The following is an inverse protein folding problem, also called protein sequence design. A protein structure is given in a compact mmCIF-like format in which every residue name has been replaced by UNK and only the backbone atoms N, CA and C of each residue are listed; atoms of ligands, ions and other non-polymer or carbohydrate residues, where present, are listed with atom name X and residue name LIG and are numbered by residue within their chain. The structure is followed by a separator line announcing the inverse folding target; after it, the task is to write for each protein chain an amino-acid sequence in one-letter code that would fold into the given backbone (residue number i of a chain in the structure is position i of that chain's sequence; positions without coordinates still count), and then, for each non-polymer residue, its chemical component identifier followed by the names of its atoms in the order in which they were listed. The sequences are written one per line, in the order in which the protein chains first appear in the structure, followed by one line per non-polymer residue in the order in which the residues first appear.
data_IF_755527285319
#
_entry.id   IF_755527285319
#
_cell.length_a   1.000
_cell.length_b   1.000
_cell.length_c   1.000
_cell.angle_alpha   90.00
_cell.angle_beta   90.00
_cell.angle_gamma   90.00
#
_symmetry.space_group_name_H-M   'P 1'
#
loop_
_entity.id
_entity.type
_entity.pdbx_description
1 polymer ?
#
# COMPACT_ATOMS: atom_id res chain seq x y z
N UNK A 1 -19.77 -2.96 -19.17
CA UNK A 1 -19.07 -3.62 -18.68
C UNK A 1 -18.01 -2.56 -18.14
N UNK A 2 -17.56 -2.10 -17.13
CA UNK A 2 -15.50 -1.38 -17.46
C UNK A 2 -15.00 -2.33 -17.20
N UNK A 3 -14.28 -2.43 -18.17
CA UNK A 3 -12.71 -3.43 -18.04
C UNK A 3 -12.77 -3.73 -16.88
N UNK A 4 -12.02 -4.94 -16.27
CA UNK A 4 -11.48 -4.88 -14.95
C UNK A 4 -9.92 -4.86 -15.13
N UNK A 5 -9.36 -3.59 -15.17
CA UNK A 5 -8.21 -3.50 -15.61
C UNK A 5 -7.41 -4.08 -14.06
N UNK A 6 -6.73 -4.98 -14.79
CA UNK A 6 -6.00 -6.41 -13.90
C UNK A 6 -4.46 -5.83 -13.60
N UNK A 7 -4.01 -3.94 -13.67
CA UNK A 7 -2.83 -4.23 -13.80
C UNK A 7 -2.18 -4.10 -12.45
N UNK A 8 -1.26 -4.56 -12.44
CA UNK A 8 -0.18 -4.29 -10.95
C UNK A 8 -0.06 -3.19 -10.04
N UNK A 9 -0.65 -3.34 -8.96
CA UNK A 9 -0.37 -2.06 -8.27
C UNK A 9 0.60 -2.68 -6.77
N UNK A 10 1.58 -1.41 -6.44
CA UNK A 10 2.10 -1.93 -5.47
C UNK A 10 1.16 -2.16 -4.31
N UNK A 11 2.18 -2.68 -3.89
CA UNK A 11 1.40 -3.16 -2.25
C UNK A 11 2.05 -2.26 -0.31
N UNK A 12 1.73 -1.83 0.19
CA UNK A 12 1.69 -1.65 1.61
C UNK A 12 0.76 -2.38 2.65
N UNK A 13 2.29 -3.52 3.09
CA UNK A 13 1.49 -3.60 3.88
C UNK A 13 1.15 -2.88 5.35
N UNK A 14 0.05 -3.25 6.53
CA UNK A 14 -0.70 -2.25 7.61
C UNK A 14 -0.51 -2.95 8.46
N UNK A 15 -0.02 -2.33 9.03
CA UNK A 15 0.70 -2.96 10.81
C UNK A 15 -0.79 -2.86 12.00
N UNK A 16 -1.12 -1.63 12.33
CA UNK A 16 -1.92 -1.12 13.50
C UNK A 16 -3.16 -0.41 12.98
N UNK A 17 -3.67 -0.55 11.29
CA UNK A 17 -4.71 0.06 11.16
C UNK A 17 -5.37 -0.81 10.08
N UNK A 18 -6.21 -0.07 9.57
CA UNK A 18 -7.46 -0.78 7.92
C UNK A 18 -7.87 0.61 7.74
N UNK A 19 -7.29 0.89 6.45
CA UNK A 19 -7.79 2.09 5.91
C UNK A 19 -9.06 1.81 5.37
N UNK A 20 -10.17 2.38 5.15
CA UNK A 20 -11.64 2.48 4.42
C UNK A 20 -11.85 3.25 3.39
N UNK A 21 -12.37 3.19 2.24
CA UNK A 21 -13.02 4.07 1.12
C UNK A 21 -13.35 5.22 1.96
N UNK A 22 -12.83 6.55 1.07
CA UNK A 22 -13.31 7.75 1.68
C UNK A 22 -12.51 8.49 2.81
N UNK A 23 -11.64 7.45 3.16
CA UNK A 23 -10.68 7.80 4.82
C UNK A 23 -9.46 8.41 3.76
N UNK A 24 -8.82 9.92 4.18
CA UNK A 24 -7.41 10.31 4.24
C UNK A 24 -6.73 10.03 5.31
N UNK A 25 -5.79 9.30 5.37
CA UNK A 25 -5.02 8.85 6.60
C UNK A 25 -3.31 8.94 6.53
N UNK A 26 -2.48 9.85 7.31
CA UNK A 26 -1.08 10.15 7.07
C UNK A 26 -0.94 8.55 7.71
N UNK A 27 0.36 8.31 6.46
CA UNK A 27 1.64 6.99 7.41
C UNK A 27 2.65 7.53 7.31
N UNK A 28 3.08 6.77 8.09
CA UNK A 28 4.76 6.58 8.72
C UNK A 28 5.27 5.79 7.99
N UNK A 29 6.45 5.56 7.20
CA UNK A 29 6.98 4.42 6.24
C UNK A 29 8.75 4.17 5.88
N UNK A 30 8.93 3.78 7.11
CA UNK A 30 10.20 3.36 7.43
C UNK A 30 11.23 2.13 6.36
N UNK A 31 10.00 0.87 6.10
CA UNK A 31 10.99 0.28 5.50
C UNK A 31 11.28 0.38 4.25
N UNK A 32 12.59 -0.51 3.57
CA UNK A 32 12.75 -0.05 2.42
C UNK A 32 11.81 -0.73 1.45
N UNK A 33 10.90 -1.86 1.50
CA UNK A 33 10.03 -2.71 0.79
C UNK A 33 9.06 -1.32 0.75
N UNK A 34 9.08 -0.86 2.07
CA UNK A 34 7.23 -0.17 1.23
C UNK A 34 7.80 1.26 1.12
N UNK A 35 8.91 1.78 1.06
CA UNK A 35 9.20 2.89 0.24
C UNK A 35 9.31 2.83 -1.16
N UNK A 36 10.27 1.86 -1.59
CA UNK A 36 10.08 1.22 -2.98
C UNK A 36 8.28 1.57 -3.37
N UNK A 37 7.68 0.57 -2.43
CA UNK A 37 6.50 0.62 -3.18
C UNK A 37 5.55 2.18 -3.41
N UNK A 38 6.08 2.55 -2.21
CA UNK A 38 5.25 4.20 -2.49
C UNK A 38 5.83 4.83 -3.70
N UNK A 39 7.29 4.55 -3.92
CA UNK A 39 7.72 5.40 -5.20
C UNK A 39 7.44 4.70 -6.39
N UNK A 40 7.20 3.70 -6.29
CA UNK A 40 6.54 2.58 -7.74
C UNK A 40 5.46 3.55 -7.83
N UNK A 41 4.75 3.49 -6.94
CA UNK A 41 2.91 3.69 -7.28
C UNK A 41 2.98 5.36 -7.84
N UNK A 42 4.33 6.35 -7.19
CA UNK A 42 4.10 7.30 -7.90
C UNK A 42 4.67 7.60 -9.77
N UNK A 43 4.91 6.20 -10.16
CA UNK A 43 5.49 5.73 -11.60
C UNK A 43 4.05 5.40 -12.08
N UNK A 44 3.12 4.59 -11.53
CA UNK A 44 2.12 4.21 -12.27
C UNK A 44 0.32 4.65 -11.43
N UNK A 45 -0.10 5.47 -11.98
CA UNK A 45 -1.10 6.17 -11.69
C UNK A 45 -1.84 6.88 -9.88
N UNK A 46 -0.41 6.19 -9.20
CA UNK A 46 -0.98 7.24 -7.93
C UNK A 46 -1.28 5.71 -6.99
N UNK A 47 -1.34 4.95 -7.60
CA UNK A 47 -2.49 3.73 -7.17
C UNK A 47 -1.81 2.78 -6.02
N UNK A 48 -2.19 2.48 -4.77
CA UNK A 48 -1.50 1.86 -3.98
C UNK A 48 -2.77 0.54 -3.47
N UNK A 49 -2.35 -0.60 -3.18
CA UNK A 49 -3.00 -1.68 -2.43
C UNK A 49 -2.73 -1.44 -1.02
N UNK A 50 -3.59 -1.18 0.19
CA UNK A 50 -3.59 -1.08 1.58
C UNK A 50 -4.10 -2.57 2.06
N UNK A 51 -3.56 -3.33 2.48
CA UNK A 51 -3.96 -4.29 3.40
C UNK A 51 -2.96 -4.66 4.66
N UNK A 52 -4.43 -5.15 5.69
CA UNK A 52 -3.81 -5.42 7.00
C UNK A 52 -2.65 -6.48 6.99
N UNK A 53 -1.82 -6.74 7.64
CA UNK A 53 -1.33 -7.77 8.31
C UNK A 53 -2.17 -8.48 8.89
N UNK A 54 -1.84 -10.20 9.28
CA UNK A 54 -2.51 -10.89 9.75
C UNK A 54 -2.03 -10.82 11.43
N UNK A 55 -0.63 -10.85 11.54
CA UNK A 55 0.24 -10.73 12.56
C UNK A 55 1.15 -9.58 12.53
N UNK A 56 0.75 -8.44 13.40
CA UNK A 56 1.10 -7.12 13.30
C UNK A 56 2.79 -7.31 13.67
N UNK A 57 3.15 -8.53 14.60
CA UNK A 57 4.61 -8.27 15.13
C UNK A 57 5.47 -8.67 14.17
N UNK A 58 5.02 -9.12 12.70
CA UNK A 58 5.72 -9.66 11.58
C UNK A 58 6.24 -8.27 10.96
N UNK A 59 7.64 -8.51 11.11
CA UNK A 59 8.06 -7.52 10.54
C UNK A 59 8.51 -8.03 8.90
N UNK A 60 8.37 -9.11 8.19
CA UNK A 60 8.58 -8.92 6.89
C UNK A 60 7.26 -10.26 6.39
N UNK A 61 6.74 -9.32 6.16
CA UNK A 61 5.08 -10.77 6.04
C UNK A 61 5.39 -10.61 4.55
N UNK A 62 5.04 -12.23 4.28
CA UNK A 62 5.01 -13.21 3.25
C UNK A 62 3.57 -12.81 2.79
N UNK A 63 3.12 -13.41 1.41
CA UNK A 63 1.67 -13.14 1.06
C UNK A 63 0.84 -13.72 1.34
N UNK A 64 0.79 -15.09 2.55
CA UNK A 64 0.05 -15.83 3.03
C UNK A 64 0.31 -14.99 4.74
N UNK A 65 1.05 -13.83 5.03
CA UNK A 65 0.78 -12.97 6.04
C UNK A 65 -0.39 -11.80 5.79
N UNK A 66 -0.51 -11.27 4.83
CA UNK A 66 -1.42 -9.86 4.70
C UNK A 66 -3.15 -11.06 4.37
N UNK A 67 -4.02 -9.92 4.92
CA UNK A 67 -5.42 -10.27 4.42
C UNK A 67 -5.42 -9.72 2.62
N UNK A 68 -5.79 -10.65 2.27
CA UNK A 68 -6.27 -10.64 0.26
C UNK A 68 -7.50 -9.56 0.61
N UNK A 69 -8.29 -8.96 1.49
CA UNK A 69 -9.09 -8.00 0.75
C UNK A 69 -8.75 -6.96 1.64
N UNK A 70 -8.26 -5.58 1.38
CA UNK A 70 -7.79 -4.43 1.55
C UNK A 70 -8.77 -3.41 0.64
N UNK A 71 -7.85 -2.00 0.55
CA UNK A 71 -8.12 -1.15 0.25
C UNK A 71 -7.70 -0.50 -1.30
N UNK A 72 -7.69 -0.43 -2.28
CA UNK A 72 -7.70 0.33 -3.08
C UNK A 72 -7.12 2.13 -2.71
N UNK A 73 -6.03 2.32 -2.38
CA UNK A 73 -5.88 3.77 -2.30
C UNK A 73 -4.83 4.51 -3.52
N UNK A 74 -5.13 5.99 -3.43
CA UNK A 74 -4.16 7.18 -4.07
C UNK A 74 -3.23 7.58 -2.91
N UNK A 75 -2.16 7.63 -3.35
CA UNK A 75 -1.09 8.54 -2.74
C UNK A 75 -1.50 9.83 -2.90
N UNK A 76 -1.67 10.81 -2.28
CA UNK A 76 -2.00 12.34 -2.27
C UNK A 76 -0.83 13.00 -1.98
N UNK A 77 -0.08 12.62 -1.14
CA UNK A 77 1.49 13.45 -0.80
C UNK A 77 2.43 12.63 0.05
N UNK A 78 3.53 12.90 -0.67
CA UNK A 78 4.88 12.36 -0.48
C UNK A 78 5.44 13.88 0.68
N UNK A 79 5.82 13.11 1.53
CA UNK A 79 6.60 14.09 2.38
C UNK A 79 8.03 13.66 3.20
N UNK A 80 9.18 13.75 2.52
CA UNK A 80 10.67 13.14 2.68
C UNK A 80 11.13 14.55 4.34
N UNK A 81 11.28 13.55 5.30
CA UNK A 81 11.62 14.46 6.58
C UNK A 81 13.13 14.12 6.71
N UNK A 82 14.06 15.19 6.93
CA UNK A 82 15.42 15.32 6.66
C UNK A 82 15.92 14.31 6.71
N UNK A 83 15.19 13.83 8.33
CA UNK A 83 16.35 12.67 8.74
C UNK A 83 15.57 11.25 9.26
N UNK A 84 14.74 11.29 8.07
CA UNK A 84 13.73 10.32 9.38
C UNK A 84 12.88 9.54 7.94
N UNK A 85 11.48 8.64 8.32
CA UNK A 85 10.69 7.63 7.99
C UNK A 85 10.00 9.22 7.01
N UNK A 86 9.73 8.21 5.55
CA UNK A 86 8.98 9.30 4.93
C UNK A 86 7.54 8.92 5.32
N UNK A 87 6.89 10.60 5.16
CA UNK A 87 5.14 10.39 5.91
C UNK A 87 4.97 10.82 4.09
N UNK A 88 3.62 9.75 4.14
CA UNK A 88 2.87 9.69 3.15
C UNK A 88 0.93 10.01 3.61
N UNK A 89 0.66 10.68 2.82
CA UNK A 89 -0.64 10.65 2.82
C UNK A 89 -1.50 9.83 1.97
N UNK A 90 -2.25 9.28 2.21
CA UNK A 90 -3.21 8.18 1.45
C UNK A 90 -4.60 8.32 1.82
N UNK A 91 -5.13 8.51 0.32
CA UNK A 91 -6.87 8.17 0.26
C UNK A 91 -7.42 7.31 0.14
N UNK A 92 -8.08 6.22 0.68
CA UNK A 92 -8.62 5.03 0.47
C UNK A 92 -9.75 5.09 -0.77
N UNK A 93 -9.94 4.77 -1.86
CA UNK A 93 -11.09 5.15 -2.53
C UNK A 93 -11.96 3.72 -2.85
N UNK A 94 -11.61 2.74 -3.08
CA UNK A 94 -12.61 1.63 -2.72
C UNK A 94 -12.15 -0.34 -1.96
N UNK A 95 -12.96 -1.07 -2.06
CA UNK A 95 -12.16 -2.35 -1.39
C UNK A 95 -11.44 -3.15 -2.74
N UNK A 96 -10.73 -3.84 -2.32
CA UNK A 96 -10.26 -4.53 -3.55
C UNK A 96 -9.82 -5.82 -2.90
N UNK A 97 -9.83 -6.87 -3.49
CA UNK A 97 -8.91 -8.26 -3.75
C UNK A 97 -7.59 -8.29 -4.28
N UNK A 98 -6.86 -8.77 -3.46
CA UNK A 98 -5.31 -9.76 -4.24
C UNK A 98 -5.43 -10.67 -4.59
N UNK A 99 -5.64 -11.05 -6.21
CA UNK A 99 -5.54 -11.81 -6.67
C UNK A 99 -4.66 -13.11 -6.95
N UNK A 100 -3.63 -11.89 -7.17
CA UNK A 100 -1.71 -12.60 -7.35
C UNK A 100 -1.30 -11.33 -6.94
N UNK A 101 0.07 -12.19 -6.13
CA UNK A 101 1.16 -11.28 -5.93
C UNK A 101 2.11 -11.49 -6.86
N UNK A 102 2.95 -10.29 -7.70
CA UNK A 102 3.97 -9.72 -8.40
C UNK A 102 4.96 -9.64 -7.73
N UNK A 103 6.33 -10.43 -7.84
CA UNK A 103 7.69 -9.84 -7.32
C UNK A 103 8.16 -8.86 -8.37
N UNK A 104 8.28 -7.20 -7.54
CA UNK A 104 8.99 -6.30 -7.95
C UNK A 104 10.78 -7.31 -8.54
N UNK A 105 10.82 -7.02 -9.59
CA UNK A 105 12.33 -7.47 -9.96
C UNK A 105 13.28 -5.97 -9.27
N UNK A 106 14.18 -6.71 -8.79
CA UNK A 106 15.82 -5.45 -7.80
C UNK A 106 15.82 -4.32 -9.25
#
# INVERSE_FOLDING_TARGET
MKSSDNSPVPLLALRELVVFPQQVVPLFVGREKSVRAIEESQKENKLIMLAAQKDARTSNPGEKDIYETGTLGEVVQLIRLADGPIKVLVEGKQRAKIKKYTQLED
#
